data_IF_332101090360
#
_entry.id   IF_332101090360
#
_cell.length_a   1.000
_cell.length_b   1.000
_cell.length_c   1.000
_cell.angle_alpha   90.00
_cell.angle_beta   90.00
_cell.angle_gamma   90.00
#
_symmetry.space_group_name_H-M   'P 1'
#
loop_
_entity.id
_entity.type
_entity.pdbx_description
1 polymer ?
#
# COMPACT_ATOMS: atom_id res chain seq x y z
N UNK A 1 29.49 26.96 -23.64
CA UNK A 1 29.62 26.09 -22.23
C UNK A 1 27.94 25.57 -22.36
N UNK A 2 27.77 24.22 -22.43
CA UNK A 2 26.10 24.12 -22.74
C UNK A 2 25.60 23.86 -21.44
N UNK A 3 24.51 24.60 -21.11
CA UNK A 3 23.90 24.94 -19.59
C UNK A 3 24.14 23.19 -18.87
N UNK A 4 24.23 22.72 -17.79
CA UNK A 4 24.56 21.92 -17.51
C UNK A 4 23.49 20.79 -16.79
N UNK A 5 22.36 21.24 -17.02
CA UNK A 5 20.80 20.84 -17.17
C UNK A 5 20.87 20.03 -18.60
N UNK A 6 20.51 20.71 -19.97
CA UNK A 6 21.30 20.33 -21.07
C UNK A 6 21.89 19.13 -21.18
N UNK A 7 23.28 19.04 -21.13
CA UNK A 7 24.19 18.12 -20.65
C UNK A 7 23.94 16.84 -20.53
N UNK A 8 22.86 16.97 -19.15
CA UNK A 8 22.69 16.00 -18.25
C UNK A 8 21.23 15.03 -18.38
N UNK A 9 20.44 15.78 -19.11
CA UNK A 9 18.87 15.81 -19.47
C UNK A 9 18.16 15.84 -21.22
N UNK A 10 18.07 14.99 -21.77
CA UNK A 10 17.62 14.65 -22.81
C UNK A 10 16.37 15.03 -23.41
N UNK A 11 15.72 14.96 -22.50
CA UNK A 11 13.98 15.66 -22.24
C UNK A 11 14.43 17.34 -22.82
N UNK A 12 15.09 17.82 -21.85
CA UNK A 12 15.59 19.27 -22.23
C UNK A 12 15.97 20.11 -23.12
N UNK A 13 17.15 19.27 -23.57
CA UNK A 13 17.86 19.34 -24.56
C UNK A 13 17.23 19.12 -26.08
N UNK A 14 15.76 18.22 -26.29
CA UNK A 14 15.19 18.45 -27.67
C UNK A 14 14.10 19.73 -27.21
N UNK A 15 13.59 19.96 -26.29
CA UNK A 15 12.88 21.24 -25.66
C UNK A 15 13.27 22.32 -27.02
N UNK A 16 14.41 22.51 -26.41
CA UNK A 16 15.25 23.52 -27.24
C UNK A 16 15.65 23.83 -28.62
N UNK A 17 15.80 22.39 -28.50
CA UNK A 17 15.44 22.04 -30.56
C UNK A 17 14.51 22.50 -31.19
N UNK A 18 12.81 22.32 -30.34
CA UNK A 18 11.83 23.18 -31.40
C UNK A 18 12.42 24.78 -31.16
N UNK A 19 12.24 25.34 -32.21
CA UNK A 19 12.21 26.72 -32.66
C UNK A 19 10.34 26.94 -32.00
N UNK A 20 10.40 27.63 -30.79
CA UNK A 20 9.19 28.07 -30.19
C UNK A 20 8.58 29.43 -31.03
N UNK A 21 8.03 28.94 -32.13
CA UNK A 21 7.29 30.79 -32.96
C UNK A 21 6.79 31.12 -31.25
N UNK A 22 6.79 32.11 -30.80
CA UNK A 22 6.61 32.91 -29.99
C UNK A 22 7.95 34.07 -29.54
N UNK A 23 7.99 35.12 -29.20
CA UNK A 23 8.59 36.28 -28.54
C UNK A 23 7.48 36.84 -27.14
N UNK A 24 8.15 35.79 -25.98
CA UNK A 24 8.06 36.29 -24.59
C UNK A 24 8.19 35.36 -24.11
N UNK A 25 9.81 35.42 -22.81
CA UNK A 25 9.90 35.31 -22.05
C UNK A 25 9.61 33.77 -21.46
N UNK A 26 10.19 32.94 -22.27
CA UNK A 26 9.37 31.44 -22.11
C UNK A 26 10.36 30.62 -21.16
N UNK A 27 9.14 30.79 -20.09
CA UNK A 27 9.13 29.79 -19.10
C UNK A 27 9.19 29.00 -19.07
N UNK A 28 9.90 27.55 -19.20
CA UNK A 28 9.94 26.48 -19.45
C UNK A 28 8.74 25.65 -18.01
N UNK A 29 7.21 25.26 -18.72
CA UNK A 29 6.26 24.42 -17.37
C UNK A 29 6.75 23.00 -17.46
N UNK A 30 7.05 22.44 -16.26
CA UNK A 30 7.25 21.39 -16.52
C UNK A 30 6.18 20.56 -15.60
N UNK A 31 4.81 20.61 -16.18
CA UNK A 31 3.68 20.47 -15.77
C UNK A 31 3.50 18.82 -15.28
N UNK A 32 3.32 18.64 -13.91
CA UNK A 32 3.02 17.25 -13.24
C UNK A 32 4.60 16.29 -13.44
N UNK A 33 5.68 17.64 -12.97
CA UNK A 33 6.75 16.93 -12.76
C UNK A 33 6.54 15.45 -11.05
N UNK A 34 7.03 14.84 -11.15
CA UNK A 34 6.85 13.30 -10.26
C UNK A 34 8.21 14.12 -9.14
N UNK A 35 6.63 13.91 -7.70
CA UNK A 35 7.74 14.81 -7.10
C UNK A 35 7.85 16.55 -6.67
N UNK A 36 7.26 16.82 -7.40
CA UNK A 36 7.25 18.18 -7.67
C UNK A 36 8.33 19.26 -7.56
N UNK A 37 8.27 20.15 -7.22
CA UNK A 37 9.43 21.71 -7.21
C UNK A 37 10.95 20.84 -5.94
N UNK A 38 10.59 20.04 -4.95
CA UNK A 38 11.32 19.92 -4.30
C UNK A 38 12.19 18.77 -5.03
N UNK A 39 11.63 17.69 -5.70
CA UNK A 39 12.58 16.99 -6.10
C UNK A 39 12.72 17.54 -7.38
N UNK A 40 12.69 18.17 -8.08
CA UNK A 40 12.95 19.09 -9.29
C UNK A 40 14.63 19.68 -9.22
N UNK A 41 14.36 20.66 -8.02
CA UNK A 41 15.72 21.60 -6.95
C UNK A 41 16.75 20.48 -6.62
N UNK A 42 16.89 19.09 -6.47
CA UNK A 42 17.39 18.12 -6.19
C UNK A 42 18.39 17.38 -7.42
N UNK A 43 17.58 17.37 -8.58
CA UNK A 43 17.70 17.01 -10.19
C UNK A 43 18.72 18.13 -10.03
N UNK A 44 18.24 19.81 -9.89
CA UNK A 44 19.41 20.80 -10.44
C UNK A 44 20.47 20.82 -9.85
N UNK A 45 20.29 20.30 -8.74
CA UNK A 45 21.36 20.24 -7.59
C UNK A 45 22.63 19.39 -7.95
N UNK A 46 21.87 17.92 -8.90
CA UNK A 46 22.87 16.97 -9.48
C UNK A 46 23.57 17.73 -10.67
N UNK A 47 22.28 18.08 -11.40
CA UNK A 47 22.85 18.85 -12.97
C UNK A 47 24.37 19.59 -12.97
N UNK A 48 24.19 20.19 -11.92
CA UNK A 48 25.32 21.26 -10.96
C UNK A 48 26.48 21.00 -10.90
N UNK A 49 26.55 19.75 -10.35
CA UNK A 49 27.49 19.13 -9.62
C UNK A 49 27.48 19.06 -8.18
N UNK A 50 26.52 19.58 -7.79
CA UNK A 50 26.64 19.88 -5.88
C UNK A 50 25.66 18.45 -5.23
N UNK A 51 26.39 18.37 -3.95
CA UNK A 51 25.86 17.20 -3.35
C UNK A 51 24.51 16.91 -3.44
N UNK A 52 24.02 15.85 -3.77
CA UNK A 52 22.92 15.28 -3.59
C UNK A 52 23.09 13.50 -2.70
N UNK A 53 21.97 13.77 -1.41
CA UNK A 53 21.96 12.76 -0.32
C UNK A 53 20.58 12.02 -1.35
N UNK A 54 20.95 10.24 -1.44
CA UNK A 54 20.01 9.74 -1.67
C UNK A 54 19.43 9.79 -0.48
N UNK A 55 18.16 8.90 -0.11
CA UNK A 55 17.20 8.61 1.40
C UNK A 55 16.33 8.14 1.00
N UNK A 56 15.94 7.17 1.57
CA UNK A 56 14.73 6.53 1.33
C UNK A 56 13.13 6.75 0.94
N UNK A 57 13.32 8.48 1.46
CA UNK A 57 11.92 9.71 1.63
C UNK A 57 11.99 10.01 0.08
N UNK A 58 13.15 10.31 -0.78
CA UNK A 58 12.97 10.78 -1.76
C UNK A 58 13.34 9.99 -3.02
N UNK A 59 14.17 8.79 -2.85
CA UNK A 59 14.60 8.16 -3.99
C UNK A 59 13.50 7.64 -4.95
N UNK A 60 12.20 7.35 -4.59
CA UNK A 60 11.30 7.58 -5.41
C UNK A 60 10.99 8.43 -6.44
N UNK A 61 10.56 9.36 -5.79
CA UNK A 61 10.83 10.48 -6.74
C UNK A 61 11.73 10.75 -7.41
N UNK A 62 12.76 10.85 -7.21
CA UNK A 62 14.00 10.67 -7.93
C UNK A 62 14.13 10.31 -8.82
N UNK A 63 13.76 8.52 -9.18
CA UNK A 63 13.76 7.71 -9.83
C UNK A 63 12.99 7.91 -10.72
N UNK A 64 11.76 8.72 -10.74
CA UNK A 64 10.39 8.59 -11.35
C UNK A 64 10.73 10.05 -12.35
N UNK A 65 11.47 11.13 -11.66
CA UNK A 65 11.72 12.68 -12.34
C UNK A 65 13.18 12.34 -12.87
N UNK A 66 14.17 11.34 -13.10
CA UNK A 66 15.33 11.34 -13.90
C UNK A 66 14.53 10.55 -15.14
N UNK A 67 13.67 9.42 -14.89
CA UNK A 67 13.30 9.02 -15.77
C UNK A 67 12.56 10.19 -16.54
N UNK A 68 11.75 10.63 -16.28
CA UNK A 68 10.88 12.13 -17.14
C UNK A 68 11.71 13.18 -17.66
N UNK A 69 13.35 13.11 -17.25
CA UNK A 69 13.96 14.11 -17.66
C UNK A 69 14.65 13.61 -18.45
N UNK A 70 14.60 12.19 -18.93
CA UNK A 70 15.26 11.11 -19.68
C UNK A 70 17.19 11.30 -19.06
N UNK A 71 17.35 11.64 -18.15
CA UNK A 71 18.41 11.43 -17.51
C UNK A 71 19.58 9.82 -17.27
N UNK A 72 19.80 9.35 -18.60
CA UNK A 72 20.49 8.04 -19.20
C UNK A 72 21.98 8.25 -19.19
N UNK A 73 22.67 6.93 -19.24
CA UNK A 73 24.04 6.84 -18.91
C UNK A 73 24.26 7.27 -20.01
N UNK A 74 23.63 7.45 -21.42
CA UNK A 74 24.49 7.57 -22.61
C UNK A 74 24.89 9.30 -22.43
N UNK A 75 24.32 10.33 -21.90
CA UNK A 75 24.50 11.37 -20.93
C UNK A 75 25.61 11.38 -20.47
N UNK A 76 26.07 10.68 -19.47
CA UNK A 76 26.78 11.20 -18.26
C UNK A 76 27.12 9.66 -17.77
N UNK A 77 28.36 9.16 -17.68
CA UNK A 77 28.68 7.80 -17.00
C UNK A 77 28.08 8.22 -15.23
N UNK A 78 26.86 7.45 -14.91
CA UNK A 78 26.56 7.36 -13.67
C UNK A 78 25.31 8.76 -13.62
N UNK A 79 24.84 8.88 -14.82
CA UNK A 79 23.71 9.92 -14.43
C UNK A 79 22.97 9.53 -13.70
N UNK A 80 21.92 10.22 -13.23
CA UNK A 80 20.49 9.89 -12.21
C UNK A 80 19.80 8.94 -12.06
N UNK A 81 19.44 8.21 -13.34
CA UNK A 81 18.66 7.50 -13.73
C UNK A 81 19.03 6.02 -12.79
N UNK A 82 20.59 5.61 -13.48
CA UNK A 82 21.67 4.49 -13.22
C UNK A 82 22.02 4.68 -11.32
N UNK A 83 22.66 6.12 -11.15
CA UNK A 83 22.58 6.10 -9.11
C UNK A 83 20.93 5.93 -8.58
N UNK A 84 20.23 6.29 -9.06
CA UNK A 84 18.85 6.12 -8.72
C UNK A 84 18.42 4.82 -8.21
N UNK A 85 18.64 4.04 -8.92
CA UNK A 85 18.52 2.43 -9.47
C UNK A 85 19.52 1.46 -8.72
N UNK A 86 20.26 1.86 -8.79
CA UNK A 86 21.21 1.01 -7.73
C UNK A 86 21.08 1.28 -6.22
N UNK A 87 20.74 2.45 -5.96
CA UNK A 87 20.06 3.06 -4.40
C UNK A 87 18.84 1.93 -4.07
N UNK A 88 17.91 2.08 -4.97
CA UNK A 88 17.00 1.49 -4.84
C UNK A 88 17.13 -0.08 -4.41
N UNK A 89 18.12 -1.13 -5.59
CA UNK A 89 18.27 -2.09 -5.85
C UNK A 89 19.23 -3.04 -4.61
N UNK A 90 20.04 -1.68 -3.95
CA UNK A 90 21.22 -2.44 -2.60
C UNK A 90 20.68 -1.84 -1.48
N UNK A 91 20.43 -0.78 -1.74
CA UNK A 91 19.99 -0.16 -0.32
C UNK A 91 18.94 -0.31 0.54
N UNK A 92 18.03 0.11 -0.47
CA UNK A 92 16.50 0.36 -0.13
C UNK A 92 15.64 -1.25 -0.49
N UNK A 93 15.73 -1.82 -1.42
CA UNK A 93 15.41 -3.23 -1.11
C UNK A 93 16.26 -4.35 -0.08
N UNK A 94 17.52 -3.82 0.32
CA UNK A 94 17.65 -4.78 0.80
C UNK A 94 17.14 -4.26 2.75
N UNK A 95 17.42 -3.04 2.96
CA UNK A 95 16.47 -3.02 4.37
C UNK A 95 14.81 -2.91 4.41
N UNK A 96 14.68 -3.46 5.56
CA UNK A 96 12.92 -3.74 5.59
C UNK A 96 12.48 -2.26 5.50
N UNK A 97 13.00 -1.60 6.71
CA UNK A 97 12.96 -0.10 7.03
C UNK A 97 12.64 1.04 5.97
N UNK A 98 13.75 0.97 4.94
CA UNK A 98 13.95 1.60 3.35
C UNK A 98 12.76 1.30 2.54
N UNK A 99 12.34 0.03 2.56
CA UNK A 99 11.84 -0.65 1.70
C UNK A 99 10.09 -0.18 2.28
N UNK A 100 9.54 0.01 3.40
CA UNK A 100 8.72 0.24 3.61
C UNK A 100 8.23 1.70 3.63
N UNK A 101 9.02 2.57 3.91
CA UNK A 101 9.35 4.22 3.51
C UNK A 101 8.97 4.48 1.91
N UNK A 102 10.27 3.55 1.30
CA UNK A 102 10.03 4.26 0.06
C UNK A 102 8.65 3.84 -0.54
N UNK A 103 7.73 2.50 -0.11
CA UNK A 103 6.60 2.22 -0.67
C UNK A 103 5.50 2.78 0.37
N UNK A 104 5.51 3.64 1.18
CA UNK A 104 5.00 4.82 1.37
C UNK A 104 5.25 6.07 0.37
N UNK A 105 6.27 6.11 0.41
CA UNK A 105 6.34 7.80 -0.72
C UNK A 105 5.86 7.56 -1.83
N UNK A 106 5.54 6.41 -2.49
CA UNK A 106 5.38 5.77 -3.89
C UNK A 106 3.47 6.25 -3.30
N UNK A 107 2.71 6.12 -2.62
CA UNK A 107 1.16 6.97 -2.57
C UNK A 107 1.63 7.89 -3.42
N UNK A 108 1.88 9.28 -3.13
CA UNK A 108 2.53 10.39 -4.17
C UNK A 108 2.79 10.58 -5.67
N UNK A 109 3.28 9.56 -5.74
CA UNK A 109 3.48 9.16 -7.34
C UNK A 109 2.65 8.52 -8.17
N UNK A 110 1.84 7.97 -8.14
CA UNK A 110 1.33 6.22 -8.62
C UNK A 110 1.45 6.03 -9.77
N UNK A 111 1.44 6.89 -10.26
CA UNK A 111 1.51 6.56 -12.30
C UNK A 111 3.10 6.09 -12.19
N UNK A 112 3.55 6.58 -12.08
CA UNK A 112 5.32 6.48 -11.99
C UNK A 112 6.22 5.48 -11.39
N UNK A 113 5.63 5.45 -10.35
CA UNK A 113 6.14 4.84 -9.43
C UNK A 113 5.44 3.16 -9.60
N UNK A 114 4.40 3.10 -10.66
CA UNK A 114 4.21 1.93 -11.17
C UNK A 114 4.71 1.66 -11.96
N UNK A 115 4.80 2.58 -13.45
CA UNK A 115 5.43 1.93 -14.66
C UNK A 115 6.68 1.78 -14.18
N UNK A 116 7.78 1.99 -13.40
CA UNK A 116 9.19 1.44 -13.25
C UNK A 116 9.06 0.93 -12.10
N UNK A 117 8.00 0.31 -11.62
CA UNK A 117 8.16 -1.37 -10.89
C UNK A 117 8.61 -0.75 -9.59
N UNK A 118 8.62 0.44 -9.31
CA UNK A 118 9.14 0.53 -7.60
C UNK A 118 8.41 0.18 -6.58
N UNK A 119 6.92 0.09 -6.77
CA UNK A 119 5.80 -0.87 -5.88
C UNK A 119 6.33 -1.87 -5.91
N UNK A 120 5.99 -2.64 -7.18
CA UNK A 120 6.10 -3.91 -7.28
C UNK A 120 7.79 -4.74 -6.37
N UNK A 121 8.26 -4.27 -6.80
CA UNK A 121 9.92 -4.79 -6.00
C UNK A 121 9.69 -4.19 -4.90
N UNK A 122 9.16 -3.41 -4.17
CA UNK A 122 9.04 -3.35 -2.90
C UNK A 122 8.11 -4.06 -2.15
N UNK A 123 7.19 -4.21 -2.59
CA UNK A 123 5.70 -5.64 -2.27
C UNK A 123 6.46 -6.96 -2.50
N UNK A 124 7.38 -7.62 -3.10
CA UNK A 124 8.32 -8.69 -3.11
C UNK A 124 8.89 -8.77 -2.37
N UNK A 125 10.05 -7.37 -2.11
CA UNK A 125 10.81 -7.52 -1.15
C UNK A 125 10.29 -7.69 0.27
N UNK A 126 9.30 -7.04 0.52
CA UNK A 126 8.37 -7.32 1.78
C UNK A 126 8.05 -8.66 1.80
N UNK A 127 7.62 -9.25 0.71
CA UNK A 127 7.23 -10.60 0.52
C UNK A 127 8.01 -11.51 0.90
N UNK A 128 8.97 -11.57 0.56
CA UNK A 128 10.26 -12.49 0.68
C UNK A 128 10.78 -12.53 2.05
N UNK A 129 10.92 -11.27 2.53
CA UNK A 129 11.33 -10.74 3.89
C UNK A 129 10.29 -12.09 4.97
N UNK A 130 8.82 -11.25 4.81
CA UNK A 130 7.94 -11.63 5.72
C UNK A 130 7.68 -13.28 5.74
N UNK A 131 8.13 -13.94 4.53
CA UNK A 131 7.69 -15.13 4.15
C UNK A 131 9.37 -15.96 4.83
N UNK A 132 10.26 -15.28 5.01
CA UNK A 132 11.19 -16.03 5.61
C UNK A 132 11.12 -16.20 7.19
N UNK A 133 10.02 -15.46 7.65
CA UNK A 133 10.38 -15.57 9.29
C UNK A 133 9.21 -16.91 9.73
N UNK A 134 8.37 -16.50 8.45
CA UNK A 134 7.28 -17.77 9.22
C UNK A 134 7.84 -19.34 8.93
N UNK A 135 8.98 -19.45 7.85
CA UNK A 135 10.09 -20.87 7.96
C UNK A 135 10.53 -21.35 8.77
N UNK A 136 11.45 -19.78 10.06
CA UNK A 136 11.98 -19.50 10.85
C UNK A 136 11.05 -20.15 12.18
N UNK A 137 10.08 -20.40 12.29
CA UNK A 137 8.88 -19.84 13.42
C UNK A 137 8.38 -21.08 14.00
N UNK A 138 8.54 -22.27 12.90
CA UNK A 138 8.16 -23.58 13.82
C UNK A 138 8.72 -23.90 14.98
N UNK A 139 9.33 -22.94 15.98
CA UNK A 139 9.45 -23.95 16.98
C UNK A 139 8.79 -22.21 18.19
N UNK A 140 8.22 -21.41 17.25
CA UNK A 140 7.56 -20.35 18.13
C UNK A 140 6.46 -20.67 18.58
N UNK A 141 5.84 -19.98 19.84
CA UNK A 141 4.67 -20.46 21.01
C UNK A 141 3.61 -19.69 19.78
N UNK A 142 2.05 -20.25 19.48
CA UNK A 142 1.23 -20.05 19.09
C UNK A 142 0.47 -18.86 19.21
N UNK A 143 0.82 -17.49 19.91
CA UNK A 143 0.33 -16.14 20.44
C UNK A 143 1.63 -15.16 19.88
N UNK A 144 2.41 -15.29 19.24
CA UNK A 144 3.15 -14.51 18.67
C UNK A 144 2.24 -13.91 17.93
N UNK A 145 2.62 -12.11 17.63
CA UNK A 145 2.27 -11.47 15.96
C UNK A 145 3.32 -11.39 15.83
N UNK A 146 3.17 -11.56 14.42
CA UNK A 146 4.32 -11.03 13.97
C UNK A 146 5.08 -9.80 13.64
N UNK A 147 6.14 -9.61 13.68
CA UNK A 147 6.88 -8.16 14.01
C UNK A 147 6.32 -7.09 13.09
N UNK A 148 6.20 -7.57 11.57
CA UNK A 148 5.53 -6.79 10.71
C UNK A 148 4.25 -6.49 10.58
N UNK A 149 3.50 -6.96 11.00
CA UNK A 149 2.19 -6.94 10.97
C UNK A 149 1.44 -5.14 10.93
N UNK A 150 2.27 -4.87 12.40
CA UNK A 150 2.15 -3.30 12.47
C UNK A 150 2.28 -2.35 11.62
N UNK A 151 3.44 -2.69 10.63
CA UNK A 151 3.68 -1.99 9.55
C UNK A 151 3.21 -2.38 7.73
N UNK A 152 2.92 -3.55 7.52
CA UNK A 152 1.72 -3.77 6.59
C UNK A 152 0.80 -2.95 6.99
N UNK A 153 0.05 -3.18 7.82
CA UNK A 153 -1.10 -2.51 8.16
C UNK A 153 -1.20 -1.04 8.01
N UNK A 154 0.09 -0.22 8.22
CA UNK A 154 -0.42 0.98 7.60
C UNK A 154 -0.41 1.92 6.04
N UNK A 155 0.10 0.80 5.51
CA UNK A 155 -0.76 0.78 3.96
C UNK A 155 -2.11 1.72 3.41
N UNK A 156 -1.64 2.42 2.70
CA UNK A 156 -3.39 2.36 2.02
C UNK A 156 -4.18 0.89 1.33
N UNK A 157 -5.57 0.45 1.59
CA UNK A 157 -6.02 -0.78 0.70
C UNK A 157 -5.10 -1.51 -0.30
N UNK A 158 -5.19 -0.39 -1.48
CA UNK A 158 -4.27 -0.62 -2.25
C UNK A 158 -2.68 -1.27 -2.65
N UNK A 159 -2.22 -1.00 -1.80
CA UNK A 159 -0.72 -1.62 -1.45
C UNK A 159 -0.83 -2.38 -0.75
N UNK A 160 -1.64 -2.66 0.46
CA UNK A 160 -2.22 -3.58 1.62
C UNK A 160 -2.54 -4.91 0.50
N UNK A 161 -3.47 -4.90 -0.19
CA UNK A 161 -3.98 -5.86 -0.98
C UNK A 161 -2.60 -6.49 -2.20
N UNK A 162 -1.44 -5.58 -2.45
CA UNK A 162 -0.45 -6.63 -3.54
C UNK A 162 0.80 -6.83 -2.31
N UNK A 163 0.84 -6.27 -1.67
CA UNK A 163 1.74 -7.30 0.03
C UNK A 163 1.34 -8.50 -0.13
N UNK A 164 -0.05 -8.46 0.16
CA UNK A 164 -0.88 -9.70 0.81
C UNK A 164 -0.79 -10.53 -0.39
N UNK A 165 -0.69 -10.48 -1.79
CA UNK A 165 -0.85 -11.19 -2.81
C UNK A 165 0.41 -11.72 -2.53
N UNK A 166 1.64 -10.81 -2.56
CA UNK A 166 2.67 -11.38 -2.95
C UNK A 166 3.49 -12.34 -1.32
N UNK A 167 2.93 -11.52 -0.37
CA UNK A 167 2.86 -12.90 0.65
C UNK A 167 2.76 -14.44 0.21
N UNK A 168 1.34 -14.29 -0.24
CA UNK A 168 0.46 -15.74 -0.40
C UNK A 168 1.39 -16.12 -1.13
N UNK A 169 1.74 -15.54 -2.44
CA UNK A 169 2.78 -16.53 -3.74
C UNK A 169 3.81 -16.76 -3.54
N UNK A 170 4.19 -16.14 -1.95
CA UNK A 170 5.80 -17.37 -1.22
C UNK A 170 5.13 -18.05 -0.51
N UNK A 171 4.34 -18.81 -0.36
CA UNK A 171 3.55 -19.76 0.12
C UNK A 171 3.78 -19.63 1.76
N UNK A 172 3.46 -18.61 2.03
CA UNK A 172 3.30 -18.36 3.60
C UNK A 172 1.62 -18.74 3.80
N UNK A 173 1.81 -18.97 5.07
CA UNK A 173 0.64 -20.16 5.88
C UNK A 173 -0.67 -19.26 5.68
N UNK A 174 -1.84 -19.93 5.59
CA UNK A 174 -2.93 -19.02 5.41
C UNK A 174 -3.57 -18.53 6.65
N UNK A 175 -3.10 -19.06 8.13
CA UNK A 175 -3.24 -18.29 9.23
C UNK A 175 -2.67 -16.92 9.11
N UNK A 176 -1.25 -16.65 9.07
CA UNK A 176 -0.50 -15.99 9.44
C UNK A 176 -1.41 -14.47 8.26
N UNK A 177 -1.42 -15.52 7.18
CA UNK A 177 -2.17 -14.09 6.04
C UNK A 177 -3.17 -13.48 7.17
N UNK A 178 -4.23 -14.79 7.27
CA UNK A 178 -5.37 -14.24 7.97
C UNK A 178 -5.60 -13.31 9.41
N UNK A 179 -4.19 -13.73 10.09
CA UNK A 179 -3.57 -12.77 11.31
C UNK A 179 -3.60 -11.43 10.76
N UNK A 180 -3.03 -10.85 9.67
CA UNK A 180 -2.27 -9.70 9.06
C UNK A 180 -3.84 -9.58 8.76
N UNK A 181 -4.43 -10.01 7.96
CA UNK A 181 -5.77 -9.06 7.73
C UNK A 181 -6.65 -8.94 8.79
N UNK A 182 -6.34 -9.70 10.04
CA UNK A 182 -7.14 -9.07 11.54
C UNK A 182 -6.62 -8.04 12.24
N UNK A 183 -5.23 -7.62 11.99
CA UNK A 183 -4.72 -6.57 12.60
C UNK A 183 -4.90 -5.17 11.24
N UNK A 184 -5.02 -5.93 10.30
CA UNK A 184 -5.68 -4.39 9.10
C UNK A 184 -6.61 -4.45 9.53
N UNK A 185 -7.72 -4.52 9.46
CA UNK A 185 -8.83 -4.44 10.33
C UNK A 185 -9.44 -4.07 10.82
N UNK A 186 -8.57 -4.11 12.68
CA UNK A 186 -9.28 -3.89 13.70
C UNK A 186 -8.75 -2.37 13.70
N UNK A 187 -7.55 -1.94 12.61
CA UNK A 187 -6.81 -0.57 12.51
C UNK A 187 -7.59 0.15 11.35
N UNK A 188 -8.31 -0.10 10.71
CA UNK A 188 -9.21 0.58 9.58
C UNK A 188 -10.55 0.73 10.01
N UNK A 189 -11.26 -0.46 10.61
CA UNK A 189 -12.59 -0.59 10.64
C UNK A 189 -12.94 -0.11 11.97
N UNK A 190 -13.39 1.11 12.44
CA UNK A 190 -14.12 1.22 13.79
C UNK A 190 -15.22 0.08 13.63
N UNK A 191 -14.75 -0.51 15.26
CA UNK A 191 -15.84 -1.56 15.49
C UNK A 191 -15.86 -3.17 16.00
N UNK A 192 -14.35 -3.36 15.04
CA UNK A 192 -14.04 -4.52 15.25
C UNK A 192 -13.34 -4.84 16.92
N UNK A 193 -13.12 -4.18 17.56
CA UNK A 193 -12.56 -4.48 18.88
C UNK A 193 -14.35 -4.67 19.79
N UNK A 194 -15.65 -4.18 19.45
CA UNK A 194 -16.73 -4.62 20.04
C UNK A 194 -16.76 -5.66 20.33
N UNK A 195 -16.53 -6.32 21.59
CA UNK A 195 -16.97 -8.09 22.14
C UNK A 195 -18.29 -7.79 21.39
N UNK A 196 -18.63 -9.38 21.07
CA UNK A 196 -19.68 -10.02 20.77
C UNK A 196 -19.96 -10.22 21.96
N UNK A 197 -20.65 -9.28 22.58
CA UNK A 197 -21.16 -9.84 24.41
C UNK A 197 -23.09 -10.36 23.99
N UNK A 198 -23.14 -11.80 23.69
CA UNK A 198 -24.49 -12.07 24.43
C UNK A 198 -25.51 -12.14 22.86
N UNK A 199 -25.25 -13.41 22.37
CA UNK A 199 -26.11 -13.79 21.65
C UNK A 199 -27.71 -14.69 22.62
N UNK A 200 -27.53 -13.44 23.40
CA UNK A 200 -28.99 -14.11 24.43
C UNK A 200 -30.07 -12.36 24.48
N UNK A 201 -31.06 -12.72 23.89
CA UNK A 201 -31.55 -11.87 23.86
C UNK A 201 -33.10 -11.28 22.28
N UNK A 202 -33.77 -11.41 22.31
CA UNK A 202 -35.33 -10.69 21.06
C UNK A 202 -35.32 -9.09 21.82
N UNK A 203 -34.75 -8.56 20.80
CA UNK A 203 -35.25 -6.97 21.03
C UNK A 203 -34.70 -6.16 19.93
N UNK A 204 -35.45 -6.29 19.06
CA UNK A 204 -35.40 -5.27 17.76
C UNK A 204 -35.39 -3.57 18.58
N UNK A 205 -34.69 -3.07 18.87
CA UNK A 205 -34.38 -1.50 18.86
C UNK A 205 -33.17 -0.99 19.96
N UNK A 206 -32.44 -1.12 19.95
CA UNK A 206 -31.22 -1.24 21.18
C UNK A 206 -30.00 -0.67 20.28
N UNK A 207 -29.67 -1.50 19.35
CA UNK A 207 -28.54 -1.41 18.63
C UNK A 207 -27.99 -0.43 18.02
N UNK A 208 -29.60 0.42 17.25
CA UNK A 208 -29.00 1.25 16.48
C UNK A 208 -29.02 2.89 17.57
N UNK A 209 -29.45 3.53 18.95
CA UNK A 209 -29.00 4.14 19.34
C UNK A 209 -27.90 4.46 20.36
N UNK A 210 -27.16 3.29 20.15
CA UNK A 210 -26.01 3.31 20.97
C UNK A 210 -24.71 3.57 20.07
N UNK A 211 -24.58 3.30 18.57
CA UNK A 211 -24.19 3.65 17.19
C UNK A 211 -24.04 4.97 17.05
N UNK A 212 -25.61 5.83 17.12
CA UNK A 212 -26.08 6.75 17.08
C UNK A 212 -25.10 7.94 17.35
N UNK A 213 -24.94 7.49 18.90
CA UNK A 213 -24.02 8.63 19.49
C UNK A 213 -22.97 8.69 19.45
N UNK A 214 -22.03 7.44 18.88
CA UNK A 214 -20.49 7.81 18.21
C UNK A 214 -20.65 8.64 17.16
N UNK A 215 -21.61 8.61 16.36
CA UNK A 215 -22.07 9.05 14.92
C UNK A 215 -22.71 10.66 14.78
N UNK A 216 -22.45 11.32 16.20
CA UNK A 216 -22.46 12.49 16.37
C UNK A 216 -21.67 13.34 16.15
N UNK A 217 -21.09 13.33 14.77
CA UNK A 217 -20.96 14.53 13.91
C UNK A 217 -20.81 14.43 12.58
N UNK A 218 -22.46 14.79 11.81
CA UNK A 218 -22.78 15.24 10.50
C UNK A 218 -21.93 16.52 10.01
N UNK A 219 -20.52 16.46 9.09
CA UNK A 219 -20.30 16.99 7.76
C UNK A 219 -19.69 16.68 6.81
N UNK A 220 -19.52 14.78 6.96
CA UNK A 220 -18.23 14.59 5.84
C UNK A 220 -18.88 13.28 5.27
N UNK A 221 -20.25 12.43 5.66
CA UNK A 221 -20.55 11.06 5.68
C UNK A 221 -20.94 10.19 4.35
N UNK A 222 -20.35 10.81 3.18
CA UNK A 222 -20.37 10.09 1.76
C UNK A 222 -19.36 9.48 1.37
N UNK A 223 -18.08 9.91 1.77
CA UNK A 223 -16.95 10.01 1.33
C UNK A 223 -16.43 8.97 2.24
N UNK A 224 -16.62 8.63 2.80
CA UNK A 224 -16.20 7.95 4.27
C UNK A 224 -16.73 6.68 3.89
N UNK A 225 -17.84 6.53 4.52
CA UNK A 225 -19.18 5.42 4.42
C UNK A 225 -18.34 4.81 2.81
N UNK A 226 -18.15 5.05 1.50
CA UNK A 226 -17.46 4.53 0.40
C UNK A 226 -16.25 3.93 0.44
N UNK A 227 -15.37 5.01 1.15
CA UNK A 227 -13.84 4.49 1.72
C UNK A 227 -14.25 2.55 2.69
N UNK A 228 -14.42 3.21 3.75
CA UNK A 228 -14.96 1.45 4.66
C UNK A 228 -15.56 0.88 3.43
N UNK A 229 -16.46 0.78 2.71
CA UNK A 229 -17.15 -0.10 2.00
C UNK A 229 -16.31 -0.70 1.21
N UNK A 230 -15.23 -0.05 0.58
CA UNK A 230 -14.26 -0.25 -0.28
C UNK A 230 -13.41 -1.16 0.60
N UNK A 231 -12.76 -0.84 1.53
CA UNK A 231 -11.84 -1.71 2.30
C UNK A 231 -12.61 -2.98 2.89
N UNK A 232 -13.87 -3.51 3.61
CA UNK A 232 -14.44 -4.65 3.44
C UNK A 232 -14.66 -5.01 2.18
N UNK A 233 -14.85 -4.33 1.32
CA UNK A 233 -15.11 -5.45 0.09
C UNK A 233 -13.76 -6.46 -0.36
N UNK A 234 -12.99 -5.62 0.16
CA UNK A 234 -11.51 -5.13 -0.34
C UNK A 234 -11.23 -6.53 0.65
N UNK A 235 -11.22 -6.59 1.92
CA UNK A 235 -10.58 -7.51 2.97
C UNK A 235 -11.21 -9.11 2.74
N UNK A 236 -12.84 -8.90 2.28
CA UNK A 236 -13.50 -10.64 2.16
C UNK A 236 -12.78 -10.56 0.76
N UNK A 237 -12.71 -10.28 -0.38
CA UNK A 237 -11.33 -10.59 -1.39
C UNK A 237 -10.25 -11.39 -1.32
N UNK A 238 -9.87 -10.85 -0.30
CA UNK A 238 -8.16 -11.63 0.20
C UNK A 238 -8.26 -12.33 1.31
N UNK A 239 -9.39 -12.51 1.96
CA UNK A 239 -8.80 -13.92 3.14
C UNK A 239 -9.16 -14.68 2.03
N UNK A 240 -7.95 -15.66 2.97
CA UNK A 240 -7.40 -17.46 2.30
C UNK A 240 -8.99 -18.00 2.15
N UNK A 241 -9.14 -19.04 1.21
CA UNK A 241 -9.59 -20.07 0.76
C UNK A 241 -9.83 -21.07 2.16
N UNK A 242 -9.24 -21.17 2.84
CA UNK A 242 -8.93 -22.38 3.93
C UNK A 242 -9.50 -22.24 5.12
N UNK A 243 -9.79 -23.03 5.44
CA UNK A 243 -10.86 -23.39 7.01
C UNK A 243 -9.23 -22.80 7.82
N UNK A 244 -10.43 -22.55 8.64
CA UNK A 244 -9.34 -21.62 10.23
C UNK A 244 -8.70 -20.34 9.80
N UNK A 245 -8.11 -19.74 8.40
CA UNK A 245 -7.58 -18.73 8.26
C UNK A 245 -7.64 -17.85 8.90
N UNK A 246 -8.82 -17.49 9.45
CA UNK A 246 -9.44 -16.42 9.92
C UNK A 246 -9.87 -16.92 11.20
N UNK A 247 -10.55 -16.15 12.46
CA UNK A 247 -11.51 -16.89 13.69
C UNK A 247 -12.52 -16.81 13.01
N UNK A 248 -13.78 -17.23 13.42
CA UNK A 248 -15.28 -17.35 13.13
C UNK A 248 -15.50 -16.07 13.86
N UNK A 249 -15.43 -15.71 14.86
CA UNK A 249 -15.67 -14.23 15.32
C UNK A 249 -15.49 -13.30 14.83
N UNK A 250 -13.68 -12.61 13.73
CA UNK A 250 -13.90 -12.01 13.35
C UNK A 250 -14.60 -12.09 11.75
N UNK A 251 -14.94 -13.32 10.98
CA UNK A 251 -15.73 -13.28 10.07
C UNK A 251 -17.58 -12.90 10.08
N UNK A 252 -18.03 -12.88 11.54
CA UNK A 252 -19.24 -12.61 11.81
C UNK A 252 -19.24 -11.03 11.96
N UNK A 253 -18.40 -10.66 12.36
CA UNK A 253 -18.01 -9.10 12.76
C UNK A 253 -18.34 -8.19 11.37
N UNK A 254 -17.17 -9.24 10.63
CA UNK A 254 -16.99 -8.71 9.14
C UNK A 254 -18.23 -8.47 8.27
N UNK A 255 -18.82 -9.75 8.30
CA UNK A 255 -20.52 -10.14 8.18
C UNK A 255 -21.33 -8.48 8.60
N UNK A 256 -21.20 -8.42 9.37
CA UNK A 256 -22.39 -7.35 10.56
C UNK A 256 -21.76 -6.11 9.69
N UNK A 257 -20.68 -5.74 9.28
CA UNK A 257 -19.89 -4.60 8.84
C UNK A 257 -20.66 -4.75 7.36
N UNK A 258 -20.11 -5.82 6.81
CA UNK A 258 -20.89 -5.95 5.62
C UNK A 258 -22.12 -5.42 5.07
N UNK A 259 -22.98 -6.40 5.78
CA UNK A 259 -24.59 -6.03 6.21
C UNK A 259 -24.89 -4.11 6.25
N UNK A 260 -24.05 -3.53 7.59
CA UNK A 260 -24.29 -2.16 7.73
C UNK A 260 -23.79 -1.21 6.70
N UNK A 261 -22.57 -1.70 5.85
CA UNK A 261 -21.85 -0.55 4.99
C UNK A 261 -22.50 -1.09 3.28
N UNK A 262 -24.09 -2.21 3.54
CA UNK A 262 -24.26 -2.35 1.86
C UNK A 262 -23.45 -2.92 1.10
N UNK A 263 -22.50 -3.37 1.80
CA UNK A 263 -21.67 -4.34 0.54
C UNK A 263 -22.34 -5.41 -0.20
N UNK A 264 -21.67 -5.10 -1.77
CA UNK A 264 -22.47 -6.58 -2.91
C UNK A 264 -22.99 -7.53 -2.59
N UNK A 265 -24.02 -7.99 -2.62
CA UNK A 265 -24.89 -9.21 -2.46
C UNK A 265 -23.86 -10.39 -2.15
N UNK A 266 -23.10 -10.43 -3.85
CA UNK A 266 -22.57 -11.64 -4.28
C UNK A 266 -21.19 -11.71 -3.09
N UNK A 267 -20.64 -10.53 -2.43
CA UNK A 267 -19.63 -11.04 -1.30
C UNK A 267 -19.92 -11.14 0.36
N UNK A 268 -21.17 -10.71 0.30
CA UNK A 268 -21.98 -10.80 1.32
C UNK A 268 -22.34 -12.50 1.79
N UNK A 269 -22.67 -13.02 0.73
CA UNK A 269 -23.33 -14.47 0.52
C UNK A 269 -22.23 -15.29 0.31
N UNK A 270 -20.82 -15.06 -0.14
CA UNK A 270 -19.79 -15.03 -0.18
C UNK A 270 -19.30 -15.49 1.44
N UNK A 271 -19.29 -15.00 1.74
CA UNK A 271 -18.85 -14.86 3.21
C UNK A 271 -19.87 -15.64 4.07
N UNK A 272 -20.93 -15.48 4.13
CA UNK A 272 -22.08 -16.32 4.40
C UNK A 272 -22.12 -17.75 4.74
N UNK A 273 -21.48 -18.25 3.03
CA UNK A 273 -21.36 -19.27 2.85
C UNK A 273 -20.08 -19.75 3.38
N UNK A 274 -19.15 -19.11 4.16
CA UNK A 274 -17.74 -19.75 4.53
C UNK A 274 -17.96 -19.36 6.53
N UNK A 275 -19.05 -18.98 6.59
CA UNK A 275 -18.98 -18.84 8.17
C UNK A 275 -20.20 -19.97 8.07
N UNK A 276 -20.65 -20.29 7.90
CA UNK A 276 -21.99 -21.66 7.32
C UNK A 276 -20.68 -22.76 7.46
N UNK A 277 -19.78 -23.30 6.75
CA UNK A 277 -19.06 -23.74 6.45
C UNK A 277 -18.09 -24.62 7.49
N UNK A 278 -17.47 -23.18 8.57
CA UNK A 278 -16.77 -23.46 9.30
C UNK A 278 -17.29 -24.05 10.99
N UNK A 279 -18.97 -23.61 10.64
CA UNK A 279 -19.90 -24.02 11.96
C UNK A 279 -19.93 -25.66 11.87
N UNK A 280 -20.33 -26.16 10.28
CA UNK A 280 -20.81 -27.26 10.35
C UNK A 280 -19.32 -28.32 10.64
N UNK A 281 -17.92 -27.75 10.09
CA UNK A 281 -17.10 -28.68 10.52
C UNK A 281 -16.73 -28.25 11.74
N UNK A 282 -16.96 -27.50 13.00
CA UNK A 282 -16.90 -27.60 14.21
C UNK A 282 -18.33 -28.41 14.96
N UNK A 283 -18.92 -28.67 14.16
CA UNK A 283 -20.30 -29.37 14.67
C UNK A 283 -19.80 -31.06 14.63
N UNK A 284 -19.14 -31.71 13.57
CA UNK A 284 -18.69 -33.15 12.97
C UNK A 284 -17.79 -33.53 13.67
N UNK A 285 -16.96 -32.52 14.35
CA UNK A 285 -15.87 -32.58 15.32
C UNK A 285 -16.51 -33.21 17.01
N UNK A 286 -17.42 -33.01 17.28
CA UNK A 286 -17.97 -33.18 18.52
C UNK A 286 -18.15 -35.01 18.73
#
# INVERSE_FOLDING_TARGET
MCCPLISKCDYIGRLEIQPFISNSSNALKLENFPGGSETFETVLKFCYDLPVDFSPDNIAALRCASEFLEMIEELEDGNLISKTEAFLTFVVLSSWKDTITVLKSCENLSSWAENLQIVRRCCDSIAWKASKDDRTSEDAAPNQESWWFNDVATFRIDHFIRIISAIRAKGTRAEIIGKCIIEYAKKWLSGMDVEIEGLRGYGHEKYNLQFSIFSGKKKESSGHNKEQKTIIETLISIIPPQPYAVSYKFMLQLLKMAMMYYVSPALATELEKRVSMVLEDAEEKR
#
